data_IF_414147638163
#
_entry.id   IF_414147638163
#
_cell.length_a   1.000
_cell.length_b   1.000
_cell.length_c   1.000
_cell.angle_alpha   90.00
_cell.angle_beta   90.00
_cell.angle_gamma   90.00
#
_symmetry.space_group_name_H-M   'P 1'
#
loop_
_entity.id
_entity.type
_entity.pdbx_description
1 polymer ?
#
# COMPACT_ATOMS: atom_id res chain seq x y z
N UNK A 1 -18.71 1.34 3.81
CA UNK A 1 -17.57 0.85 4.71
C UNK A 1 -17.20 -0.15 4.63
N UNK A 2 -17.58 -1.42 4.44
CA UNK A 2 -16.56 -2.80 4.31
C UNK A 2 -15.61 -2.44 3.10
N UNK A 3 -16.25 -2.16 1.94
CA UNK A 3 -15.52 -2.36 0.88
C UNK A 3 -14.17 -1.43 0.58
N UNK A 4 -14.62 0.10 1.60
CA UNK A 4 -13.54 1.20 1.39
C UNK A 4 -12.45 0.34 2.53
N UNK A 5 -12.80 -0.11 3.60
CA UNK A 5 -11.75 -0.76 4.11
C UNK A 5 -10.76 -1.66 3.79
N UNK A 6 -11.55 -2.68 3.06
CA UNK A 6 -10.69 -3.63 2.40
C UNK A 6 -9.95 -3.52 0.93
N UNK A 7 -10.25 -1.92 0.60
CA UNK A 7 -9.86 -1.19 -0.70
C UNK A 7 -8.32 -0.75 0.78
N UNK A 8 -8.77 -0.50 1.68
CA UNK A 8 -7.35 0.33 2.16
C UNK A 8 -6.46 -0.42 2.43
N UNK A 9 -7.01 -1.77 2.92
CA UNK A 9 -5.78 -3.21 3.67
C UNK A 9 -5.05 -3.64 2.22
N UNK A 10 -5.99 -3.84 1.22
CA UNK A 10 -5.43 -4.10 0.15
C UNK A 10 -4.22 -3.54 -0.30
N UNK A 11 -4.52 -2.09 -0.43
CA UNK A 11 -3.73 -1.40 -1.23
C UNK A 11 -2.27 -0.90 0.09
N UNK A 12 -2.67 -0.99 0.88
CA UNK A 12 -1.27 -1.09 1.79
C UNK A 12 -0.45 -2.28 1.61
N UNK A 13 -1.47 -3.43 1.87
CA UNK A 13 -0.66 -4.89 1.23
C UNK A 13 0.35 -4.57 -0.03
N UNK A 14 -0.42 -4.28 -1.03
CA UNK A 14 0.13 -4.00 -2.07
C UNK A 14 1.62 -2.89 -1.97
N UNK A 15 1.41 -1.74 -1.14
CA UNK A 15 2.52 -0.68 -0.84
C UNK A 15 3.60 -1.63 0.22
N UNK A 16 3.36 -2.30 0.81
CA UNK A 16 4.07 -3.47 1.25
C UNK A 16 5.15 -4.01 0.29
N UNK A 17 4.44 -4.69 -0.89
CA UNK A 17 5.08 -5.86 -1.53
C UNK A 17 6.29 -5.00 -2.65
N UNK A 18 5.51 -3.33 -3.18
CA UNK A 18 5.94 -2.30 -3.57
C UNK A 18 7.61 -2.26 -3.41
N UNK A 19 6.90 -1.28 -2.05
CA UNK A 19 8.42 -1.43 -1.25
C UNK A 19 9.75 -2.04 -1.00
N UNK A 20 9.71 -3.47 -0.62
CA UNK A 20 10.16 -4.12 -0.09
C UNK A 20 10.48 -5.41 -0.18
N UNK A 21 9.81 -5.96 -1.33
CA UNK A 21 9.38 -7.16 -1.72
C UNK A 21 9.60 -7.40 -3.15
N UNK A 22 8.80 -6.31 -3.65
CA UNK A 22 8.45 -7.14 -5.66
C UNK A 22 9.76 -6.63 -6.20
N UNK A 23 10.15 -7.36 -7.28
CA UNK A 23 10.93 -6.99 -7.77
C UNK A 23 10.87 -7.94 -9.10
N UNK A 24 10.49 -7.01 -10.28
CA UNK A 24 10.22 -7.94 -11.89
C UNK A 24 11.79 -8.28 -12.54
N UNK A 25 12.24 -9.24 -12.62
CA UNK A 25 13.43 -9.76 -13.29
C UNK A 25 13.26 -10.76 -14.22
N UNK A 26 13.67 -10.46 -16.03
CA UNK A 26 13.13 -11.36 -16.49
C UNK A 26 13.89 -12.54 -16.57
N UNK A 27 13.25 -13.85 -16.75
CA UNK A 27 13.70 -15.17 -16.88
C UNK A 27 14.13 -15.98 -15.59
N UNK A 28 13.69 -14.91 -14.23
CA UNK A 28 13.95 -15.32 -12.84
C UNK A 28 12.92 -15.14 -12.18
N UNK A 29 12.28 -13.82 -12.35
CA UNK A 29 10.93 -13.88 -11.36
C UNK A 29 9.56 -13.89 -12.34
N UNK A 30 9.40 -15.16 -13.02
CA UNK A 30 8.07 -15.21 -13.86
C UNK A 30 7.18 -16.10 -13.39
N UNK A 31 7.34 -16.18 -11.79
CA UNK A 31 6.54 -16.90 -10.61
C UNK A 31 6.66 -16.71 -9.28
N UNK A 32 5.34 -17.10 -8.86
CA UNK A 32 5.15 -16.33 -7.60
C UNK A 32 6.20 -16.66 -6.37
N UNK A 33 6.84 -17.81 -6.40
CA UNK A 33 7.74 -18.27 -5.69
C UNK A 33 8.76 -17.40 -5.36
N UNK A 34 9.71 -17.05 -7.24
CA UNK A 34 11.04 -16.25 -7.21
C UNK A 34 10.37 -14.65 -7.04
N UNK A 35 9.06 -14.40 -7.51
CA UNK A 35 8.60 -12.59 -7.26
C UNK A 35 7.94 -12.67 -6.27
N UNK A 36 8.62 -12.00 -4.76
CA UNK A 36 7.87 -12.00 -3.59
C UNK A 36 6.72 -11.01 -3.98
N UNK A 37 5.58 -11.50 -2.73
CA UNK A 37 4.66 -10.81 -2.48
C UNK A 37 4.56 -11.10 -1.26
N UNK A 38 3.75 -9.89 -0.76
CA UNK A 38 3.28 -10.39 1.15
C UNK A 38 2.38 -11.27 1.34
N UNK A 39 2.87 -12.12 2.23
CA UNK A 39 1.65 -13.38 3.19
C UNK A 39 1.19 -12.34 4.33
N UNK A 40 0.58 -13.02 5.05
CA UNK A 40 0.14 -12.90 6.10
C UNK A 40 0.55 -12.45 7.08
N UNK A 41 1.78 -12.90 7.23
CA UNK A 41 2.89 -12.87 7.97
C UNK A 41 3.72 -11.14 7.63
N UNK A 42 3.70 -10.86 7.27
CA UNK A 42 3.91 -9.55 6.09
C UNK A 42 3.32 -8.24 6.88
N UNK A 43 1.71 -8.38 6.52
CA UNK A 43 0.85 -7.64 6.61
C UNK A 43 1.11 -7.51 8.05
N UNK A 44 1.56 -5.69 8.71
CA UNK A 44 0.98 -5.53 9.87
C UNK A 44 -0.63 -5.19 9.81
N UNK A 45 -1.82 -5.40 11.19
CA UNK A 45 -2.68 -4.63 11.74
C UNK A 45 -2.75 -3.47 10.93
N UNK A 46 -3.76 -3.33 10.39
CA UNK A 46 -4.29 -1.58 9.93
C UNK A 46 -5.30 -1.43 10.54
N UNK A 47 -4.74 0.11 11.27
CA UNK A 47 -5.99 1.17 11.51
C UNK A 47 -6.23 2.21 10.55
N UNK A 48 -7.34 2.14 10.15
CA UNK A 48 -7.96 3.27 8.91
C UNK A 48 -9.03 4.49 9.37
N UNK A 49 -8.79 5.83 9.32
CA UNK A 49 -9.56 6.51 10.04
C UNK A 49 -10.28 7.03 8.57
N UNK A 50 -11.59 7.72 8.56
CA UNK A 50 -12.19 7.85 7.58
C UNK A 50 -12.79 9.37 7.91
N UNK A 51 -12.06 10.11 7.23
CA UNK A 51 -12.16 11.71 6.54
C UNK A 51 -13.00 11.97 6.00
N UNK A 52 -14.09 11.88 5.99
CA UNK A 52 -15.95 12.96 5.23
C UNK A 52 -15.97 14.02 5.10
N UNK A 53 -15.60 14.74 3.83
CA UNK A 53 -15.42 15.59 2.89
C UNK A 53 -16.29 16.02 1.59
N UNK A 54 -17.51 15.72 1.43
CA UNK A 54 -18.37 16.36 0.63
C UNK A 54 -17.36 16.21 -0.62
N UNK A 55 -17.55 15.38 -1.69
CA UNK A 55 -17.27 16.05 -3.05
C UNK A 55 -18.63 17.06 -3.71
N UNK A 56 -18.50 17.73 -4.01
CA UNK A 56 -19.36 18.66 -5.12
C UNK A 56 -20.05 17.86 -6.18
N UNK A 57 -19.25 17.06 -6.70
CA UNK A 57 -19.11 16.38 -8.42
C UNK A 57 -19.45 14.89 -8.11
N UNK A 58 -19.07 14.54 -6.77
CA UNK A 58 -19.22 13.27 -6.71
C UNK A 58 -20.71 12.40 -6.37
N UNK A 59 -20.79 11.45 -6.77
CA UNK A 59 -22.36 10.76 -6.28
C UNK A 59 -22.30 10.66 -4.96
N UNK A 60 -23.37 11.40 -4.24
CA UNK A 60 -23.95 11.44 -2.53
C UNK A 60 -22.44 12.14 -2.08
N UNK A 61 -21.69 13.12 -2.61
CA UNK A 61 -20.42 13.58 -1.81
C UNK A 61 -19.04 12.43 -2.09
N UNK A 62 -19.24 11.44 -2.56
CA UNK A 62 -18.44 10.29 -2.58
C UNK A 62 -17.19 10.75 -3.41
N UNK A 63 -15.93 10.15 -3.20
CA UNK A 63 -14.66 10.07 -4.20
C UNK A 63 -13.93 8.84 -4.22
N UNK A 64 -12.59 9.38 -5.12
CA UNK A 64 -12.69 8.18 -5.46
C UNK A 64 -11.19 8.02 -4.55
N UNK A 65 -11.07 5.85 -3.92
CA UNK A 65 -10.61 5.74 -2.87
C UNK A 65 -9.18 4.77 -3.66
N UNK A 66 -9.28 3.69 -4.78
CA UNK A 66 -9.02 2.49 -4.93
C UNK A 66 -7.44 2.75 -4.91
N UNK A 67 -7.15 3.70 -5.62
CA UNK A 67 -5.93 4.20 -5.77
C UNK A 67 -4.67 5.23 -5.01
N UNK A 68 -5.61 5.97 -4.18
CA UNK A 68 -5.56 6.75 -3.18
C UNK A 68 -4.46 5.45 -2.39
N UNK A 69 -4.84 5.18 -1.93
CA UNK A 69 -4.51 3.25 -0.65
C UNK A 69 -3.16 3.25 -0.62
N UNK A 70 -2.41 2.97 -2.34
CA UNK A 70 -1.76 2.61 -2.43
C UNK A 70 -0.24 3.52 -2.21
N UNK A 71 -0.18 4.73 -3.02
CA UNK A 71 0.11 5.92 -3.49
C UNK A 71 1.39 6.13 -2.18
N UNK A 72 1.08 6.29 -0.81
CA UNK A 72 1.28 6.99 0.58
C UNK A 72 2.45 5.74 1.10
N UNK A 73 1.72 4.43 1.13
CA UNK A 73 2.32 3.25 2.07
C UNK A 73 3.98 3.02 1.27
N UNK A 74 4.58 3.35 -0.04
CA UNK A 74 5.88 3.23 -0.35
C UNK A 74 7.26 4.32 0.44
N UNK A 75 6.41 5.73 0.23
CA UNK A 75 7.18 6.50 1.17
C UNK A 75 7.39 6.45 2.08
N UNK A 76 6.10 6.35 3.25
CA UNK A 76 6.01 5.96 4.24
C UNK A 76 6.80 5.13 4.89
N UNK A 77 7.33 3.87 4.31
CA UNK A 77 8.06 2.56 4.80
C UNK A 77 9.57 3.23 4.93
N UNK A 78 9.49 3.94 3.44
CA UNK A 78 11.20 4.06 3.11
C UNK A 78 11.30 5.85 4.68
N UNK A 79 10.58 6.64 4.48
CA UNK A 79 11.09 7.50 5.35
C UNK A 79 11.02 6.73 6.97
N UNK A 80 10.34 5.50 7.33
CA UNK A 80 10.17 5.16 8.62
C UNK A 80 12.08 4.66 8.75
N UNK A 81 12.43 3.48 7.28
CA UNK A 81 13.52 3.25 7.64
C UNK A 81 14.86 3.95 7.85
N UNK A 82 14.28 5.53 7.44
CA UNK A 82 15.29 6.70 7.95
C UNK A 82 15.17 6.99 8.79
N UNK A 83 14.11 7.08 9.94
CA UNK A 83 13.56 7.59 11.00
C UNK A 83 14.86 6.27 12.02
N UNK A 84 14.29 5.28 11.84
CA UNK A 84 14.64 3.95 12.67
C UNK A 84 16.53 3.97 12.51
N UNK A 85 16.65 3.88 11.22
CA UNK A 85 18.41 3.94 10.91
C UNK A 85 19.26 4.89 10.45
N UNK A 86 18.75 5.94 10.04
CA UNK A 86 19.29 6.86 9.33
C UNK A 86 20.04 6.85 7.97
N UNK A 87 19.36 5.47 7.35
CA UNK A 87 19.43 5.31 6.12
C UNK A 87 19.26 5.89 5.36
N UNK A 88 19.36 6.83 3.74
CA UNK A 88 18.17 6.86 2.83
C UNK A 88 18.29 5.83 1.59
N UNK A 89 17.04 5.41 1.31
CA UNK A 89 16.80 4.67 0.13
C UNK A 89 16.67 5.34 -0.98
N UNK A 90 16.80 5.64 -1.63
CA UNK A 90 16.63 6.28 -2.90
C UNK A 90 15.97 5.92 -4.21
#
# INVERSE_FOLDING_TARGET
PVLVEGQIEGGIAQGIGMALMEEYIPGRTENLHDYLIPTIGDVPPVEHILVEVPDPEGPFGAKGLGEHVLIPTAPAILNAIRHATGVLVT
#
